data_IF_109301139769
#
_entry.id   IF_109301139769
#
_cell.length_a   1.000
_cell.length_b   1.000
_cell.length_c   1.000
_cell.angle_alpha   90.00
_cell.angle_beta   90.00
_cell.angle_gamma   90.00
#
_symmetry.space_group_name_H-M   'P 1'
#
loop_
_entity.id
_entity.type
_entity.pdbx_description
1 polymer ?
#
# COMPACT_ATOMS: atom_id res chain seq x y z
N UNK A 1 3.06 9.90 -4.54
CA UNK A 1 3.94 10.43 -3.43
C UNK A 1 3.50 11.89 -2.93
N UNK A 2 2.20 12.42 -3.89
CA UNK A 2 1.62 13.64 -3.15
C UNK A 2 1.20 13.34 -1.09
N UNK A 3 0.76 11.96 -1.17
CA UNK A 3 0.53 12.22 0.13
C UNK A 3 1.39 12.48 1.27
N UNK A 4 2.57 12.43 1.20
CA UNK A 4 3.83 12.84 2.41
C UNK A 4 4.07 14.19 1.60
N UNK A 5 4.67 15.03 2.94
CA UNK A 5 5.46 16.07 2.21
C UNK A 5 6.89 16.23 2.06
N UNK A 6 7.92 17.08 1.13
CA UNK A 6 8.97 17.00 1.11
C UNK A 6 9.31 16.91 -0.62
N UNK A 7 10.29 16.72 -0.62
CA UNK A 7 11.31 16.75 -2.27
C UNK A 7 11.25 14.77 -2.30
N UNK A 8 10.83 15.46 -3.80
CA UNK A 8 10.70 13.84 -4.63
C UNK A 8 11.87 13.12 -3.99
N UNK A 9 13.13 13.41 -4.28
CA UNK A 9 13.87 12.77 -4.46
C UNK A 9 14.31 11.97 -2.57
N UNK A 10 14.18 12.47 -1.62
CA UNK A 10 14.16 12.22 -0.53
C UNK A 10 13.17 11.18 0.09
N UNK A 11 12.05 11.36 -0.86
CA UNK A 11 10.89 9.97 -0.76
C UNK A 11 11.41 9.19 -1.18
N UNK A 12 12.16 8.88 -2.85
CA UNK A 12 12.70 7.88 -3.23
C UNK A 12 13.80 7.52 -2.54
N UNK A 13 14.66 8.33 -2.16
CA UNK A 13 15.92 7.76 -0.85
C UNK A 13 15.56 7.22 -0.10
N UNK A 14 14.24 7.50 0.69
CA UNK A 14 13.43 6.82 1.93
C UNK A 14 13.40 5.08 1.53
N UNK A 15 12.63 4.82 0.21
CA UNK A 15 11.83 3.72 -0.11
C UNK A 15 13.17 2.85 -0.34
N UNK A 16 14.00 3.92 -1.15
CA UNK A 16 15.38 2.94 -1.53
C UNK A 16 16.30 2.02 -0.11
N UNK A 17 16.04 2.90 1.01
CA UNK A 17 16.94 2.78 2.31
C UNK A 17 16.08 1.92 2.67
N UNK A 18 14.67 1.58 3.12
CA UNK A 18 13.68 0.48 3.35
C UNK A 18 14.00 -0.81 2.39
N UNK A 19 14.06 -0.55 1.17
CA UNK A 19 14.10 -2.24 0.50
C UNK A 19 15.57 -2.06 0.85
N UNK A 20 16.94 -1.89 0.96
CA UNK A 20 18.10 -2.38 1.17
C UNK A 20 18.09 -2.72 2.63
N UNK A 21 17.44 -2.10 3.65
CA UNK A 21 17.29 -2.85 5.01
C UNK A 21 16.47 -4.01 5.10
N UNK A 22 15.46 -4.09 4.21
CA UNK A 22 14.62 -5.22 4.31
C UNK A 22 15.14 -6.62 3.20
N UNK A 23 15.89 -6.31 2.18
CA UNK A 23 16.80 -7.38 1.81
C UNK A 23 17.79 -8.03 2.73
N UNK A 24 18.57 -7.27 3.69
CA UNK A 24 19.55 -7.45 4.44
C UNK A 24 19.25 -8.28 5.45
N UNK A 25 17.62 -8.36 5.28
CA UNK A 25 17.06 -9.02 6.60
C UNK A 25 16.34 -10.27 5.70
N UNK A 26 16.68 -10.83 4.40
CA UNK A 26 16.03 -11.19 3.62
C UNK A 26 14.19 -11.29 3.54
N UNK A 27 14.15 -10.03 3.89
CA UNK A 27 11.85 -9.98 3.68
C UNK A 27 12.13 -9.08 2.26
N UNK A 28 12.37 -9.34 1.04
CA UNK A 28 12.38 -8.48 0.17
C UNK A 28 11.20 -8.38 -0.13
N UNK A 29 10.45 -7.12 -0.20
CA UNK A 29 8.75 -6.93 -0.78
C UNK A 29 9.06 -6.44 -2.49
N UNK A 30 8.17 -7.68 -3.11
CA UNK A 30 8.68 -7.49 -4.87
C UNK A 30 7.50 -7.37 -5.43
N UNK A 31 7.35 -6.96 -6.57
CA UNK A 31 6.18 -6.60 -7.36
C UNK A 31 5.08 -6.03 -6.27
N UNK A 32 3.83 -6.53 -6.40
CA UNK A 32 2.38 -6.29 -5.45
C UNK A 32 2.30 -5.56 -4.53
N UNK A 33 3.80 -6.20 -3.85
CA UNK A 33 3.91 -5.28 -2.36
C UNK A 33 4.63 -4.12 -2.70
N UNK A 34 5.14 -3.12 -3.69
CA UNK A 34 5.92 -1.95 -4.10
C UNK A 34 5.10 -0.83 -3.30
N UNK A 35 3.63 -0.62 -3.40
CA UNK A 35 2.77 0.19 -2.64
C UNK A 35 3.03 -0.09 -1.55
N UNK A 36 3.31 -1.01 -0.89
CA UNK A 36 3.04 -1.35 0.37
C UNK A 36 3.92 -0.82 1.14
N UNK A 37 5.51 -1.24 0.54
CA UNK A 37 6.42 -0.64 0.87
C UNK A 37 6.90 0.64 0.51
N UNK A 38 6.11 1.23 -0.21
CA UNK A 38 6.03 2.91 -0.47
C UNK A 38 5.00 3.37 0.60
N UNK A 39 4.27 2.91 1.26
CA UNK A 39 3.25 3.48 2.24
C UNK A 39 4.54 3.37 3.51
N UNK A 40 5.08 2.55 3.75
CA UNK A 40 6.18 2.24 4.92
C UNK A 40 6.73 2.96 5.18
N UNK A 41 7.84 3.04 4.17
CA UNK A 41 9.09 3.94 4.23
C UNK A 41 8.75 5.11 3.85
N UNK A 42 7.65 5.61 4.14
CA UNK A 42 6.96 7.15 4.44
C UNK A 42 6.47 7.39 5.38
N UNK A 43 6.22 6.42 6.40
CA UNK A 43 5.31 6.18 7.26
C UNK A 43 6.19 6.51 8.62
N UNK A 44 7.29 4.96 8.45
CA UNK A 44 8.16 4.62 9.43
C UNK A 44 9.19 5.52 9.62
N UNK A 45 9.56 5.77 11.32
CA UNK A 45 10.88 6.55 11.14
C UNK A 45 12.18 5.30 11.46
N UNK A 46 11.67 4.51 11.88
CA UNK A 46 12.77 3.32 12.28
C UNK A 46 12.56 1.80 11.33
N UNK A 47 13.74 1.60 10.36
CA UNK A 47 13.98 1.15 9.39
C UNK A 47 14.23 -0.53 9.59
N UNK A 48 15.27 -0.39 10.57
CA UNK A 48 15.59 -1.41 11.35
C UNK A 48 14.76 -2.16 12.50
N UNK A 49 14.13 -1.30 13.22
CA UNK A 49 13.05 -1.72 14.23
C UNK A 49 11.89 -2.69 13.21
N UNK A 50 11.26 -1.37 12.38
CA UNK A 50 10.83 -2.25 11.59
C UNK A 50 11.10 -3.72 11.05
N UNK A 51 12.02 -3.96 10.34
CA UNK A 51 12.46 -5.10 9.67
C UNK A 51 12.48 -6.13 10.58
N UNK A 52 12.88 -5.93 12.37
CA UNK A 52 12.33 -7.30 13.20
C UNK A 52 11.36 -6.88 13.60
N UNK A 53 10.32 -6.33 13.36
CA UNK A 53 8.84 -6.44 13.83
C UNK A 53 7.82 -7.35 12.57
N UNK A 54 8.46 -6.73 11.90
CA UNK A 54 7.98 -7.85 10.25
C UNK A 54 8.45 -9.41 10.50
N UNK A 55 9.77 -9.73 10.95
CA UNK A 55 10.44 -10.64 10.99
C UNK A 55 9.66 -11.67 12.74
N UNK A 56 9.45 -11.23 13.33
CA UNK A 56 8.83 -11.86 14.44
C UNK A 56 7.02 -11.67 14.36
N UNK A 57 6.49 -11.04 13.69
CA UNK A 57 5.38 -11.29 13.33
C UNK A 57 4.89 -11.97 12.47
N UNK A 58 5.93 -12.22 11.04
CA UNK A 58 5.63 -13.51 10.81
C UNK A 58 5.80 -14.37 11.15
N UNK A 59 7.02 -14.97 12.12
CA UNK A 59 7.23 -16.12 12.68
C UNK A 59 6.03 -16.43 13.67
N UNK A 60 5.54 -15.66 14.47
CA UNK A 60 4.31 -15.80 15.38
C UNK A 60 2.93 -15.91 14.11
N UNK A 61 2.62 -15.46 12.92
CA UNK A 61 1.51 -15.60 12.55
C UNK A 61 1.74 -16.93 11.27
N UNK A 62 2.74 -17.74 10.98
CA UNK A 62 3.46 -18.61 10.98
C UNK A 62 2.88 -19.97 11.19
N UNK A 63 2.52 -19.64 12.60
CA UNK A 63 2.26 -20.84 13.95
C UNK A 63 0.80 -20.76 13.49
N UNK A 64 -0.04 -20.12 13.44
CA UNK A 64 -1.16 -19.70 13.71
C UNK A 64 -2.33 -20.67 12.23
N UNK A 65 -3.30 -21.02 12.18
CA UNK A 65 -3.97 -22.07 11.58
C UNK A 65 -4.46 -20.55 10.55
N UNK A 66 -4.53 -21.34 9.14
CA UNK A 66 -4.64 -20.17 8.05
C UNK A 66 -3.56 -19.26 7.45
N UNK A 67 -2.49 -19.03 8.02
CA UNK A 67 -0.60 -18.20 7.93
C UNK A 67 0.22 -19.64 7.84
N UNK A 68 -0.04 -20.55 7.72
CA UNK A 68 1.51 -21.38 7.70
C UNK A 68 1.35 -21.58 5.74
N UNK A 69 2.81 -22.31 6.57
CA UNK A 69 3.11 -22.44 4.59
C UNK A 69 2.78 -22.78 3.76
N UNK A 70 1.18 -23.89 3.52
CA UNK A 70 0.75 -24.30 3.08
C UNK A 70 -0.40 -23.68 2.32
N UNK A 71 -1.32 -22.40 3.07
CA UNK A 71 -2.57 -21.41 2.77
C UNK A 71 -1.79 -20.22 2.33
N UNK A 72 -1.42 -19.41 3.16
CA UNK A 72 -0.34 -18.14 2.54
C UNK A 72 0.80 -18.25 2.53
N UNK A 73 1.25 -17.97 1.15
CA UNK A 73 2.41 -18.04 0.66
C UNK A 73 3.42 -16.67 1.65
N UNK A 74 4.57 -16.82 1.85
CA UNK A 74 5.79 -15.95 2.77
C UNK A 74 5.07 -14.39 1.61
N UNK A 75 5.30 -14.23 1.02
CA UNK A 75 5.21 -12.72 0.31
C UNK A 75 3.66 -12.29 0.64
N UNK A 76 2.35 -13.27 0.78
CA UNK A 76 1.24 -12.24 0.97
C UNK A 76 0.96 -11.93 2.41
N UNK A 77 1.73 -13.23 3.40
CA UNK A 77 1.98 -13.05 4.25
C UNK A 77 2.67 -11.67 5.12
N UNK A 78 3.74 -11.13 4.29
CA UNK A 78 4.79 -10.44 4.46
C UNK A 78 3.82 -9.01 4.01
N UNK A 79 3.09 -8.98 3.28
CA UNK A 79 1.65 -7.98 2.97
C UNK A 79 1.28 -7.12 3.81
N UNK A 80 0.61 -8.12 4.28
CA UNK A 80 -0.49 -8.20 5.29
C UNK A 80 0.18 -7.62 6.89
N UNK A 81 0.88 -7.99 6.92
CA UNK A 81 1.86 -7.43 8.28
C UNK A 81 2.53 -6.24 8.02
N UNK A 82 3.06 -6.10 7.00
CA UNK A 82 3.77 -5.14 6.43
C UNK A 82 2.26 -3.64 6.46
N UNK A 83 1.14 -3.76 5.54
CA UNK A 83 0.48 -3.07 5.91
C UNK A 83 -0.27 -2.75 7.43
N UNK A 84 -0.18 -4.23 8.01
CA UNK A 84 -0.85 -3.86 9.59
C UNK A 84 0.49 -3.26 10.36
N UNK A 85 1.77 -3.30 10.65
CA UNK A 85 2.64 -2.33 11.41
C UNK A 85 2.92 -0.97 10.53
N UNK A 86 2.78 -0.40 9.58
CA UNK A 86 2.21 0.69 8.89
C UNK A 86 1.25 1.14 9.57
N UNK A 87 -0.27 0.50 9.70
CA UNK A 87 -1.37 1.35 9.58
C UNK A 87 -1.11 1.65 11.34
N UNK A 88 -0.62 0.54 11.98
CA UNK A 88 0.03 1.27 13.77
C UNK A 88 0.86 2.00 13.56
N UNK A 89 1.84 2.65 12.42
CA UNK A 89 2.61 3.52 12.79
C UNK A 89 2.11 5.02 12.50
N UNK A 90 1.18 4.96 10.98
CA UNK A 90 0.01 5.94 11.33
C UNK A 90 -0.85 6.31 12.26
N UNK A 91 -1.28 5.31 12.95
CA UNK A 91 -2.70 5.19 13.96
C UNK A 91 -1.51 6.34 15.32
N UNK A 92 -0.77 5.84 15.31
CA UNK A 92 0.25 6.68 16.37
C UNK A 92 0.95 7.75 16.21
N UNK A 93 0.95 8.02 14.78
CA UNK A 93 1.53 9.35 14.35
C UNK A 93 0.12 10.62 14.52
N UNK A 94 1.10 11.98 14.31
CA UNK A 94 0.06 13.20 14.32
C UNK A 94 -1.20 12.83 13.24
N UNK A 95 -2.03 13.48 14.26
CA UNK A 95 -3.54 13.55 13.49
C UNK A 95 -3.70 14.22 12.24
N UNK A 96 -2.45 15.08 11.98
CA UNK A 96 -2.31 15.87 10.82
C UNK A 96 -2.14 15.06 9.64
N UNK A 97 -1.43 14.09 9.78
CA UNK A 97 -0.86 12.68 8.53
C UNK A 97 -1.64 11.93 8.38
N UNK A 98 -3.21 11.08 9.28
CA UNK A 98 -4.41 10.73 9.26
C UNK A 98 -5.13 11.45 8.78
N UNK A 99 -5.89 12.78 8.85
CA UNK A 99 -6.40 13.37 8.16
C UNK A 99 -6.20 13.57 6.70
N UNK A 100 -4.93 14.02 6.04
CA UNK A 100 -4.69 14.01 4.42
C UNK A 100 -4.44 13.11 3.95
N UNK A 101 -4.21 11.69 4.70
CA UNK A 101 -4.19 10.59 4.36
C UNK A 101 -5.46 9.85 3.74
N UNK A 102 -6.26 10.21 4.74
CA UNK A 102 -8.30 10.13 4.73
C UNK A 102 -8.56 10.88 3.16
N UNK A 103 -8.16 12.34 3.25
CA UNK A 103 -9.00 12.88 2.43
C UNK A 103 -8.25 12.54 1.13
N UNK A 104 -6.96 12.69 1.03
CA UNK A 104 -6.26 12.33 -0.25
C UNK A 104 -6.89 10.88 -1.07
N UNK A 105 -7.06 9.96 -0.13
CA UNK A 105 -7.74 8.49 -0.60
C UNK A 105 -8.81 8.93 -0.87
N UNK A 106 -10.05 9.49 -0.15
CA UNK A 106 -11.42 9.61 -0.49
C UNK A 106 -11.40 10.31 -1.59
N UNK A 107 -10.88 11.94 -1.87
CA UNK A 107 -10.07 12.42 -3.35
C UNK A 107 -10.22 11.25 -4.25
N UNK A 108 -8.71 10.77 -4.72
CA UNK A 108 -8.70 9.31 -4.90
C UNK A 108 -9.70 8.73 -5.96
N UNK A 109 -10.05 8.10 -4.62
CA UNK A 109 -11.60 6.89 -4.88
C UNK A 109 -12.86 7.91 -5.44
N UNK A 110 -12.92 8.63 -5.12
CA UNK A 110 -14.19 9.39 -5.79
C UNK A 110 -14.05 9.90 -7.07
N UNK A 111 -12.41 10.41 -7.85
CA UNK A 111 -11.95 10.68 -8.95
C UNK A 111 -11.74 8.87 -9.92
N UNK A 112 -11.87 7.95 -8.87
CA UNK A 112 -12.12 6.58 -10.15
C UNK A 112 -13.05 6.55 -10.16
N UNK A 113 -14.28 6.56 -9.28
CA UNK A 113 -15.44 6.53 -9.50
C UNK A 113 -16.06 7.44 -11.03
N UNK A 114 -15.80 8.82 -10.70
CA UNK A 114 -16.09 9.55 -11.67
C UNK A 114 -15.95 8.97 -13.12
N UNK A 115 -14.78 8.99 -12.99
CA UNK A 115 -14.30 8.26 -14.61
C UNK A 115 -14.65 7.03 -15.32
N UNK A 116 -14.84 6.29 -13.99
CA UNK A 116 -15.98 5.06 -14.30
C UNK A 116 -17.28 5.20 -14.87
N UNK A 117 -17.94 6.39 -13.91
CA UNK A 117 -19.20 6.42 -14.39
C UNK A 117 -19.07 7.25 -16.43
N UNK A 118 -17.98 8.18 -16.29
CA UNK A 118 -18.22 8.90 -17.52
C UNK A 118 -17.55 7.58 -19.02
N UNK A 119 -16.81 6.60 -18.41
CA UNK A 119 -16.94 5.61 -19.08
C UNK A 119 -18.12 4.71 -19.46
N UNK A 120 -18.96 4.45 -18.08
CA UNK A 120 -20.05 3.70 -18.60
C UNK A 120 -21.12 4.19 -19.30
N UNK A 121 -20.94 5.94 -19.14
CA UNK A 121 -22.61 7.19 -19.61
C UNK A 121 -21.67 7.18 -21.39
N UNK A 122 -20.51 6.94 -21.80
CA UNK A 122 -20.08 7.21 -23.39
C UNK A 122 -19.81 5.74 -23.97
N UNK A 123 -19.83 4.25 -23.30
CA UNK A 123 -20.73 3.62 -24.00
C UNK A 123 -21.90 3.24 -23.76
N UNK A 124 -22.65 3.89 -22.81
CA UNK A 124 -24.23 3.89 -23.40
C UNK A 124 -24.37 4.30 -24.08
N UNK A 125 -23.72 5.81 -24.72
CA UNK A 125 -23.88 6.52 -25.72
C UNK A 125 -23.73 6.23 -27.11
N UNK A 126 -22.31 5.86 -27.25
CA UNK A 126 -22.12 4.61 -28.48
C UNK A 126 -23.27 3.59 -28.47
N UNK A 127 -23.57 2.63 -27.42
CA UNK A 127 -25.04 1.70 -27.63
C UNK A 127 -26.42 1.88 -28.20
N UNK A 128 -26.16 3.20 -27.84
CA UNK A 128 -27.68 4.31 -28.26
C UNK A 128 -27.81 4.36 -29.65
N UNK A 129 -26.25 5.31 -30.23
CA UNK A 129 -26.32 5.37 -31.40
C UNK A 129 -25.87 4.54 -32.41
N UNK A 130 -25.75 3.38 -31.83
CA UNK A 130 -25.65 1.95 -32.76
C UNK A 130 -26.57 1.42 -32.80
N UNK A 131 -27.87 1.59 -31.82
CA UNK A 131 -29.07 0.79 -31.79
C UNK A 131 -30.11 2.04 -32.76
N UNK A 132 -29.65 3.09 -32.90
CA UNK A 132 -30.49 4.45 -33.79
C UNK A 132 -30.18 4.37 -35.12
N UNK A 133 -28.92 3.67 -35.74
CA UNK A 133 -28.63 3.69 -37.06
C UNK A 133 -28.72 2.39 -37.83
N UNK A 134 -29.57 1.33 -36.96
CA UNK A 134 -30.45 0.08 -38.06
C UNK A 134 -31.78 0.68 -37.87
#
# INVERSE_FOLDING_TARGET
>A
LSLFDGFSQEKCNKVILLDKTLRKHSLPLKGYSLPILGVAALTINDYEEFAQNLISTDKFLKKQSGFGTFTLGSTVRHMIIASLLSLESIENSDSLIKEKLIETTNNISLNIVIIMQIAAASAAAAAAASAASN
#
